data_IF_037630006076
#
_entry.id   IF_037630006076
#
_cell.length_a   1.000
_cell.length_b   1.000
_cell.length_c   1.000
_cell.angle_alpha   90.00
_cell.angle_beta   90.00
_cell.angle_gamma   90.00
#
_symmetry.space_group_name_H-M   'P 1'
#
loop_
_entity.id
_entity.type
_entity.pdbx_description
1 polymer ?
#
# COMPACT_ATOMS: atom_id res chain seq x y z
N UNK A 1 27.56 5.12 -3.72
CA UNK A 1 27.27 4.09 -2.66
C UNK A 1 26.22 5.48 -1.29
N UNK A 2 25.67 4.99 -1.49
CA UNK A 2 24.86 6.06 -0.80
C UNK A 2 23.53 5.16 0.71
N UNK A 3 23.92 5.35 1.78
CA UNK A 3 22.97 4.80 3.09
C UNK A 3 21.74 5.93 3.11
N UNK A 4 20.62 4.92 3.67
CA UNK A 4 19.58 5.09 4.06
C UNK A 4 19.33 4.71 5.23
N UNK A 5 17.68 5.42 5.68
CA UNK A 5 17.02 4.72 7.25
C UNK A 5 18.37 4.14 8.00
N UNK A 6 19.16 5.24 8.45
CA UNK A 6 19.74 5.33 9.80
C UNK A 6 20.73 3.70 9.47
N UNK A 7 21.39 3.82 8.02
CA UNK A 7 22.63 2.83 8.13
C UNK A 7 22.00 1.14 7.68
N UNK A 8 20.83 1.28 7.73
CA UNK A 8 19.74 0.03 7.65
C UNK A 8 19.52 -0.49 6.27
N UNK A 9 19.57 0.64 5.00
CA UNK A 9 19.65 0.25 3.65
C UNK A 9 20.07 0.85 2.85
N UNK A 10 20.97 0.27 2.18
CA UNK A 10 22.66 1.12 1.59
C UNK A 10 22.06 0.32 -0.25
N UNK A 11 22.00 1.82 -0.78
CA UNK A 11 21.78 1.53 -2.48
C UNK A 11 23.36 1.98 -2.80
N UNK A 12 23.56 0.96 -4.04
CA UNK A 12 24.52 1.11 -4.68
C UNK A 12 24.52 0.99 -6.11
N UNK A 13 25.10 2.03 -7.24
CA UNK A 13 24.20 2.24 -8.38
C UNK A 13 25.57 2.06 -9.30
N UNK A 14 25.85 1.89 -10.84
CA UNK A 14 26.60 1.91 -11.43
C UNK A 14 25.98 2.43 -13.14
N UNK A 15 26.40 3.36 -13.72
CA UNK A 15 25.36 3.60 -15.05
C UNK A 15 25.92 3.09 -15.98
N UNK A 16 26.04 2.39 -17.19
CA UNK A 16 26.20 2.06 -17.84
C UNK A 16 26.06 2.60 -19.34
N UNK A 17 26.44 3.62 -20.14
CA UNK A 17 26.08 4.35 -21.06
C UNK A 17 26.74 3.77 -22.35
N UNK A 18 25.80 3.20 -23.43
CA UNK A 18 26.24 3.21 -24.77
C UNK A 18 25.49 4.21 -26.14
N UNK A 19 26.10 3.74 -27.39
CA UNK A 19 25.65 4.85 -27.92
C UNK A 19 24.22 4.22 -28.43
N UNK A 20 23.45 3.33 -28.18
CA UNK A 20 22.17 2.69 -28.31
C UNK A 20 21.55 3.00 -26.85
N UNK A 21 22.19 2.57 -26.11
CA UNK A 21 21.24 2.07 -24.72
C UNK A 21 21.79 2.64 -23.48
N UNK A 22 21.00 3.06 -22.86
CA UNK A 22 21.85 3.42 -21.50
C UNK A 22 21.25 2.26 -20.32
N UNK A 23 22.12 1.77 -19.86
CA UNK A 23 21.00 0.90 -18.75
C UNK A 23 22.21 1.49 -17.23
N UNK A 24 21.55 0.57 -16.27
CA UNK A 24 21.83 0.64 -14.74
C UNK A 24 22.04 -0.48 -13.76
N UNK A 25 23.24 -0.80 -13.58
CA UNK A 25 23.72 -1.86 -12.19
C UNK A 25 23.35 -1.31 -11.14
N UNK A 26 22.31 -1.92 -9.91
CA UNK A 26 21.69 -1.72 -8.86
C UNK A 26 22.06 -2.90 -8.33
N UNK A 27 22.75 -2.57 -6.94
CA UNK A 27 22.73 -3.31 -6.16
C UNK A 27 22.21 -2.36 -4.51
N UNK A 28 21.04 -3.09 -3.54
CA UNK A 28 20.44 -2.67 -2.25
C UNK A 28 20.92 -3.76 -2.11
N UNK A 29 21.56 -3.03 -0.14
CA UNK A 29 21.54 -4.21 0.47
C UNK A 29 20.85 -3.75 2.18
N UNK A 30 19.79 -4.40 2.75
CA UNK A 30 19.27 -4.16 3.92
C UNK A 30 19.53 -5.18 5.41
N UNK A 31 19.79 -4.61 6.26
CA UNK A 31 19.49 -5.87 7.55
C UNK A 31 17.96 -6.38 7.72
N UNK A 32 18.19 -7.13 6.91
CA UNK A 32 16.84 -8.37 6.78
C UNK A 32 17.39 -9.55 6.06
N UNK A 33 16.82 -10.99 6.85
CA UNK A 33 16.71 -12.14 5.84
C UNK A 33 15.74 -12.49 4.63
N UNK A 34 14.67 -11.97 4.84
CA UNK A 34 13.39 -11.99 4.15
C UNK A 34 13.69 -10.53 2.74
N UNK A 35 12.33 -10.28 2.09
CA UNK A 35 12.92 -9.30 0.64
C UNK A 35 13.39 -7.95 1.21
N UNK A 36 13.99 -7.79 -0.22
CA UNK A 36 14.23 -6.64 -0.14
C UNK A 36 13.95 -5.78 -1.71
N UNK A 37 13.23 -4.41 -1.82
CA UNK A 37 13.03 -3.83 -2.98
C UNK A 37 13.63 -2.53 -3.60
N UNK A 38 13.37 -2.39 -4.27
CA UNK A 38 14.00 -0.86 -4.65
C UNK A 38 12.85 -0.59 -5.68
N UNK A 39 11.95 0.62 -6.09
CA UNK A 39 11.18 1.21 -7.16
C UNK A 39 11.36 2.47 -7.23
N UNK A 40 10.95 2.73 -8.54
CA UNK A 40 10.48 4.36 -9.06
C UNK A 40 9.18 4.76 -9.20
N UNK A 41 8.62 6.00 -8.72
CA UNK A 41 7.47 6.27 -8.54
C UNK A 41 7.68 7.95 -8.77
N UNK A 42 6.21 8.81 -9.48
CA UNK A 42 6.20 10.06 -9.64
C UNK A 42 6.07 10.20 -8.21
N UNK A 43 5.88 10.25 -7.29
CA UNK A 43 4.99 10.59 -6.28
C UNK A 43 5.73 10.53 -4.82
N UNK A 44 6.70 9.68 -5.01
CA UNK A 44 7.72 9.08 -3.34
C UNK A 44 6.40 8.48 -2.49
N UNK A 45 5.32 7.79 -3.47
CA UNK A 45 4.92 6.63 -2.89
C UNK A 45 4.62 5.67 -3.50
N UNK A 46 4.75 4.52 -2.76
CA UNK A 46 4.56 2.67 -3.19
C UNK A 46 3.38 2.58 -4.52
N UNK A 47 2.38 3.47 -4.59
CA UNK A 47 1.90 3.49 -5.53
C UNK A 47 1.42 4.90 -6.68
N UNK A 48 1.35 5.12 -7.41
CA UNK A 48 1.66 4.12 -8.61
C UNK A 48 3.30 4.08 -8.39
N UNK A 49 4.45 2.56 -8.44
CA UNK A 49 5.37 2.83 -9.26
C UNK A 49 6.04 1.31 -9.30
N UNK A 50 6.81 1.40 -10.27
CA UNK A 50 7.67 0.13 -10.27
C UNK A 50 8.68 -0.26 -9.77
N UNK A 51 8.81 -1.61 -9.19
CA UNK A 51 9.47 -1.91 -8.50
C UNK A 51 10.78 -3.35 -9.02
N UNK A 52 11.98 -3.59 -8.52
CA UNK A 52 12.72 -4.59 -8.62
C UNK A 52 12.11 -4.99 -6.80
N UNK A 53 12.06 -6.46 -6.82
CA UNK A 53 11.78 -7.38 -5.53
C UNK A 53 12.71 -8.46 -6.08
N UNK A 54 13.57 -9.08 -4.61
CA UNK A 54 14.35 -10.22 -4.51
C UNK A 54 14.01 -10.51 -2.72
N UNK A 55 13.99 -12.31 -3.25
CA UNK A 55 14.34 -12.84 -1.75
C UNK A 55 12.36 -13.09 -1.58
N UNK A 56 11.77 -13.56 -2.49
CA UNK A 56 10.56 -13.97 -2.46
C UNK A 56 10.39 -15.39 -2.15
N UNK A 57 9.43 -15.96 -2.23
CA UNK A 57 9.27 -17.30 -1.83
C UNK A 57 9.07 -18.39 -3.12
N UNK A 58 9.63 -19.74 -3.35
CA UNK A 58 9.18 -20.28 -4.64
C UNK A 58 7.69 -19.98 -5.31
N UNK A 59 7.95 -19.95 -6.36
CA UNK A 59 6.33 -19.66 -7.26
C UNK A 59 6.04 -18.39 -7.12
N UNK A 60 6.36 -17.62 -6.73
CA UNK A 60 6.45 -15.84 -6.87
C UNK A 60 7.58 -15.70 -8.10
N UNK A 61 8.51 -16.04 -8.32
CA UNK A 61 9.01 -15.68 -9.13
C UNK A 61 9.50 -17.27 -9.63
N UNK A 62 9.75 -17.25 -11.05
CA UNK A 62 10.27 -18.70 -12.00
C UNK A 62 11.60 -19.12 -11.03
N UNK A 63 12.38 -18.22 -10.70
CA UNK A 63 14.06 -18.45 -10.23
C UNK A 63 13.75 -17.93 -8.74
N UNK A 64 13.79 -18.69 -7.36
CA UNK A 64 13.96 -18.22 -6.30
C UNK A 64 15.23 -17.01 -5.79
N UNK A 65 16.19 -17.22 -6.97
CA UNK A 65 17.44 -16.68 -7.00
C UNK A 65 17.47 -15.07 -7.86
N UNK A 66 16.46 -15.21 -8.23
CA UNK A 66 16.30 -13.81 -9.33
C UNK A 66 15.76 -12.83 -8.37
N UNK A 67 16.08 -11.69 -8.91
CA UNK A 67 15.56 -10.33 -8.75
C UNK A 67 14.16 -10.23 -9.97
N UNK A 68 12.37 -10.09 -9.38
CA UNK A 68 11.81 -10.05 -10.47
C UNK A 68 11.43 -8.51 -10.64
N UNK A 69 10.77 -7.76 -11.49
CA UNK A 69 9.92 -6.80 -12.28
C UNK A 69 8.71 -6.73 -11.67
N UNK A 70 8.39 -5.45 -10.80
CA UNK A 70 6.63 -5.83 -10.53
C UNK A 70 6.18 -4.36 -10.65
N UNK A 71 4.89 -4.25 -10.84
CA UNK A 71 4.29 -2.77 -10.81
C UNK A 71 3.01 -3.07 -9.36
N UNK A 72 2.94 -1.86 -8.66
CA UNK A 72 2.26 -1.55 -7.61
C UNK A 72 0.94 -0.69 -7.90
N UNK A 73 -0.36 -1.33 -8.03
CA UNK A 73 -1.53 -0.99 -8.31
C UNK A 73 -1.87 -0.54 -7.50
N UNK A 74 -1.51 -0.60 -6.10
CA UNK A 74 -2.23 -0.39 -5.07
C UNK A 74 -1.42 -0.65 -3.70
N UNK A 75 -2.03 -0.53 -2.56
CA UNK A 75 -1.48 -0.54 -1.22
C UNK A 75 -1.58 -1.96 -0.78
N UNK A 76 -1.79 -2.96 -0.91
CA UNK A 76 -2.34 -4.45 -0.38
C UNK A 76 -0.84 -4.94 -1.22
N UNK A 77 -0.52 -6.47 -0.78
CA UNK A 77 0.02 -7.30 -1.16
C UNK A 77 -0.65 -7.96 -2.34
N UNK A 78 -1.62 -8.15 -2.79
CA UNK A 78 -2.46 -8.57 -3.76
C UNK A 78 -2.53 -7.54 -5.01
N UNK A 79 -2.25 -6.57 -4.86
CA UNK A 79 -1.70 -5.06 -5.76
C UNK A 79 -0.85 -5.36 -6.13
N UNK A 80 0.38 -6.30 -5.60
CA UNK A 80 1.85 -6.34 -6.33
C UNK A 80 2.14 -7.53 -7.21
N UNK A 81 1.65 -7.15 -8.75
CA UNK A 81 1.93 -7.95 -9.57
C UNK A 81 3.09 -7.80 -10.33
N UNK A 82 3.41 -9.22 -11.08
CA UNK A 82 5.08 -9.29 -12.43
C UNK A 82 4.63 -8.20 -13.15
N UNK A 83 5.45 -7.35 -14.10
CA UNK A 83 5.00 -6.03 -14.92
C UNK A 83 6.10 -6.63 -15.96
N UNK A 84 5.98 -6.31 -17.40
CA UNK A 84 6.74 -6.38 -18.34
C UNK A 84 6.86 -4.90 -19.16
N UNK A 85 6.49 -3.93 -18.02
CA UNK A 85 6.93 -2.47 -18.39
C UNK A 85 8.55 -2.40 -18.46
N UNK A 86 9.22 -2.89 -18.02
CA UNK A 86 10.66 -2.86 -17.84
C UNK A 86 11.10 -4.22 -17.29
N UNK A 87 12.36 -4.72 -18.32
CA UNK A 87 12.87 -6.10 -18.11
C UNK A 87 14.12 -5.88 -16.77
N UNK A 88 14.41 -7.06 -15.94
CA UNK A 88 15.45 -6.91 -14.73
C UNK A 88 16.29 -8.27 -15.70
N UNK A 89 17.33 -7.73 -15.91
CA UNK A 89 18.58 -8.37 -16.24
C UNK A 89 19.64 -8.23 -15.14
N UNK A 90 20.57 -9.58 -15.55
CA UNK A 90 21.74 -9.54 -14.20
C UNK A 90 21.75 -9.67 -13.11
N UNK A 91 20.68 -10.58 -13.12
CA UNK A 91 19.78 -10.02 -11.41
C UNK A 91 20.72 -11.39 -10.55
N UNK A 92 20.54 -11.74 -9.27
CA UNK A 92 21.18 -11.98 -8.25
C UNK A 92 20.78 -11.65 -6.90
N UNK A 93 20.59 -12.33 -5.93
CA UNK A 93 20.06 -12.45 -4.11
C UNK A 93 20.69 -13.10 -3.46
N UNK A 94 21.58 -12.71 -2.68
CA UNK A 94 22.14 -13.00 -1.16
C UNK A 94 21.77 -12.51 -0.64
N UNK A 95 21.92 -13.72 0.66
CA UNK A 95 21.55 -13.59 2.43
C UNK A 95 22.81 -14.37 2.88
N UNK A 96 23.46 -13.09 3.79
CA UNK A 96 24.21 -13.35 4.62
C UNK A 96 24.74 -12.90 5.79
N UNK A 97 24.63 -13.52 6.97
CA UNK A 97 24.59 -12.72 8.43
C UNK A 97 23.87 -11.91 8.76
N UNK A 98 22.31 -12.41 8.25
CA UNK A 98 21.37 -11.31 8.56
C UNK A 98 21.04 -10.16 7.64
N UNK A 99 21.80 -9.86 6.33
CA UNK A 99 21.70 -9.05 5.51
C UNK A 99 21.13 -9.99 3.97
N UNK A 100 20.04 -8.89 3.48
CA UNK A 100 20.01 -9.33 2.18
C UNK A 100 20.40 -8.45 1.03
N UNK A 101 21.32 -8.66 0.03
CA UNK A 101 21.86 -8.19 -0.91
C UNK A 101 20.46 -8.07 -2.28
N UNK A 102 19.81 -7.51 -2.75
CA UNK A 102 19.74 -7.49 -4.31
C UNK A 102 20.83 -6.85 -5.21
N UNK A 103 21.07 -7.79 -6.31
CA UNK A 103 21.46 -7.25 -7.36
C UNK A 103 21.09 -7.49 -9.14
N UNK A 104 20.93 -6.43 -9.82
CA UNK A 104 19.99 -6.44 -10.65
C UNK A 104 21.09 -5.32 -11.77
N UNK A 105 20.46 -5.59 -13.30
CA UNK A 105 20.13 -4.13 -14.21
C UNK A 105 19.29 -3.85 -14.77
N UNK A 106 18.59 -2.37 -15.48
CA UNK A 106 17.43 -2.23 -16.16
C UNK A 106 18.02 -1.49 -16.99
N UNK A 107 17.28 -0.91 -18.18
CA UNK A 107 17.50 -0.08 -18.86
C UNK A 107 17.02 1.27 -18.31
N UNK A 108 17.38 2.30 -18.43
CA UNK A 108 17.15 3.55 -18.25
C UNK A 108 15.76 3.87 -19.06
N UNK A 109 15.73 3.70 -20.12
CA UNK A 109 14.49 4.13 -20.92
C UNK A 109 13.21 3.19 -20.71
N UNK A 110 13.18 2.43 -19.79
CA UNK A 110 12.21 1.58 -19.81
C UNK A 110 11.22 1.68 -18.33
N UNK A 111 9.72 1.11 -18.06
CA UNK A 111 8.91 0.78 -17.25
C UNK A 111 7.83 2.36 -17.38
N UNK A 112 7.16 2.45 -16.43
CA UNK A 112 6.09 3.50 -16.36
C UNK A 112 6.54 4.71 -16.11
N UNK A 113 7.94 4.41 -14.88
CA UNK A 113 8.96 5.09 -14.35
C UNK A 113 10.38 5.37 -15.09
N UNK A 114 10.56 5.94 -16.07
CA UNK A 114 12.03 5.97 -16.45
C UNK A 114 13.03 6.86 -15.46
N UNK A 115 14.40 6.04 -15.25
CA UNK A 115 15.10 6.92 -14.87
C UNK A 115 15.70 7.70 -15.54
N UNK A 116 15.86 9.23 -15.34
CA UNK A 116 16.30 10.37 -16.34
C UNK A 116 15.16 11.18 -16.67
N UNK A 117 13.91 11.06 -16.00
CA UNK A 117 13.11 12.30 -16.32
C UNK A 117 12.21 12.03 -17.71
N UNK A 118 11.09 12.69 -18.08
CA UNK A 118 9.97 12.44 -18.46
C UNK A 118 10.56 12.80 -20.31
N UNK A 119 12.16 13.25 -19.87
CA UNK A 119 12.71 13.60 -21.49
C UNK A 119 13.87 12.64 -21.75
N UNK A 120 13.90 11.75 -21.27
CA UNK A 120 14.63 10.19 -21.42
C UNK A 120 16.32 10.61 -21.38
N UNK A 121 16.55 12.24 -20.61
CA UNK A 121 18.00 12.46 -20.62
C UNK A 121 18.45 11.82 -19.51
N UNK A 122 19.07 11.31 -19.27
CA UNK A 122 20.17 11.36 -18.45
C UNK A 122 20.70 11.87 -17.51
N UNK A 123 20.50 12.92 -17.65
CA UNK A 123 20.53 14.60 -16.84
C UNK A 123 19.92 14.46 -15.21
N UNK A 124 18.10 13.92 -15.39
CA UNK A 124 17.21 14.70 -14.69
C UNK A 124 17.40 13.65 -13.77
N UNK A 125 16.79 13.79 -12.06
CA UNK A 125 16.48 13.10 -11.78
C UNK A 125 15.20 12.13 -11.05
N UNK A 126 15.38 11.34 -10.82
CA UNK A 126 14.46 10.67 -10.59
C UNK A 126 13.92 10.22 -9.12
N UNK A 127 12.75 9.75 -8.51
CA UNK A 127 12.53 9.67 -6.98
C UNK A 127 12.48 8.01 -7.24
N UNK A 128 13.44 7.25 -6.34
CA UNK A 128 13.17 6.26 -6.19
C UNK A 128 12.52 6.26 -4.19
N UNK A 129 11.95 4.68 -4.49
CA UNK A 129 11.31 4.25 -3.38
C UNK A 129 11.66 2.52 -3.21
N UNK A 130 12.35 2.67 -1.75
CA UNK A 130 12.89 1.27 -1.48
C UNK A 130 11.91 0.59 -0.44
N UNK A 131 11.75 -0.55 0.02
CA UNK A 131 11.27 -1.39 1.43
C UNK A 131 11.87 -2.34 1.68
N UNK A 132 11.92 -3.21 2.84
CA UNK A 132 12.32 -4.40 3.01
C UNK A 132 11.40 -5.01 3.84
N UNK A 133 11.62 -6.46 4.52
CA UNK A 133 10.97 -7.36 5.34
C UNK A 133 11.26 -6.65 6.53
N UNK A 134 9.78 -6.51 7.61
CA UNK A 134 10.23 -6.31 9.08
C UNK A 134 10.60 -7.63 9.96
N UNK A 135 10.16 -8.80 9.40
CA UNK A 135 10.20 -10.01 10.28
C UNK A 135 11.16 -11.16 9.96
N UNK A 136 12.24 -10.38 8.77
CA UNK A 136 12.49 -11.64 8.00
C UNK A 136 12.09 -12.57 6.98
N UNK A 137 10.77 -12.06 6.83
CA UNK A 137 9.94 -13.08 5.83
C UNK A 137 9.67 -12.58 4.89
N UNK A 138 9.79 -14.11 4.23
CA UNK A 138 9.99 -13.64 2.59
C UNK A 138 8.50 -13.16 1.80
N UNK A 139 7.37 -13.61 2.58
CA UNK A 139 6.00 -12.71 1.91
C UNK A 139 6.17 -11.39 1.99
N UNK A 140 5.31 -11.15 0.93
CA UNK A 140 5.14 -9.36 0.76
C UNK A 140 4.07 -9.41 1.43
N UNK A 141 4.69 -8.69 3.12
CA UNK A 141 3.91 -8.01 3.85
C UNK A 141 3.77 -6.52 4.38
N UNK A 142 3.35 -6.14 5.27
CA UNK A 142 3.70 -4.65 5.64
C UNK A 142 5.10 -4.26 6.03
N UNK A 143 5.72 -3.96 4.88
CA UNK A 143 7.19 -3.64 5.53
C UNK A 143 7.39 -2.21 6.50
N UNK A 144 6.16 -1.81 7.39
CA UNK A 144 6.05 -0.91 8.25
C UNK A 144 7.13 0.38 8.12
N UNK A 145 7.70 0.23 9.24
CA UNK A 145 8.91 1.63 9.46
C UNK A 145 10.35 1.79 8.18
N UNK A 146 10.18 0.06 7.79
CA UNK A 146 11.61 -0.33 7.15
C UNK A 146 11.62 -0.17 5.35
N UNK A 147 11.06 1.07 5.22
CA UNK A 147 10.53 1.79 4.08
C UNK A 147 11.32 3.33 3.38
N UNK A 148 10.83 3.96 2.43
CA UNK A 148 11.45 5.17 2.37
C UNK A 148 11.50 5.27 0.94
N UNK A 149 11.83 6.88 0.71
CA UNK A 149 11.66 7.59 -0.78
C UNK A 149 12.90 8.45 -0.93
N UNK A 150 13.75 8.95 -1.56
CA UNK A 150 14.58 9.50 -2.15
C UNK A 150 14.52 10.26 -3.72
N UNK A 151 15.55 11.43 -4.01
CA UNK A 151 15.36 11.67 -5.37
C UNK A 151 16.53 11.93 -5.61
N UNK A 152 17.25 11.22 -6.80
CA UNK A 152 18.97 10.85 -7.18
C UNK A 152 18.93 10.89 -8.75
N UNK A 153 20.02 11.92 -9.12
CA UNK A 153 20.43 11.63 -10.18
C UNK A 153 21.69 10.67 -10.49
N UNK A 154 21.26 9.86 -11.13
CA UNK A 154 22.05 8.94 -11.61
C UNK A 154 23.45 8.82 -12.00
N UNK A 155 23.47 9.51 -12.74
CA UNK A 155 24.28 10.20 -13.92
C UNK A 155 25.51 10.84 -12.63
N UNK A 156 25.22 12.37 -12.08
CA UNK A 156 25.72 13.22 -11.52
C UNK A 156 26.26 12.96 -9.80
N UNK A 157 25.30 11.72 -9.46
CA UNK A 157 24.73 11.13 -7.85
C UNK A 157 24.56 12.70 -6.94
N UNK A 158 24.45 13.33 -7.29
CA UNK A 158 23.40 14.29 -6.84
C UNK A 158 22.25 13.98 -5.66
N UNK A 159 22.23 13.89 -4.80
CA UNK A 159 20.42 13.12 -3.80
C UNK A 159 20.13 14.67 -3.40
N UNK A 160 18.84 14.11 -2.85
CA UNK A 160 18.10 14.90 -2.66
C UNK A 160 17.20 14.12 -1.48
N UNK A 161 17.54 13.54 -0.66
CA UNK A 161 17.08 12.84 0.15
C UNK A 161 15.66 13.85 0.90
N UNK A 162 14.40 13.42 0.14
CA UNK A 162 12.84 14.13 0.43
C UNK A 162 12.87 14.09 2.16
N UNK A 163 13.10 15.02 2.59
CA UNK A 163 12.59 15.08 4.29
C UNK A 163 11.75 14.45 4.69
N UNK A 164 11.93 13.07 4.92
CA UNK A 164 10.85 12.10 5.89
C UNK A 164 9.78 12.80 6.63
N UNK A 165 8.67 13.96 5.50
CA UNK A 165 8.04 14.42 6.96
C UNK A 165 7.60 13.40 7.35
N UNK A 166 7.98 13.58 9.27
CA UNK A 166 7.09 12.87 10.22
C UNK A 166 5.72 12.60 9.55
N UNK A 167 4.79 13.35 9.14
CA UNK A 167 3.61 13.33 8.50
C UNK A 167 2.74 12.03 8.25
N UNK A 168 3.35 10.73 8.76
CA UNK A 168 3.08 9.76 9.21
C UNK A 168 2.98 9.86 10.66
N UNK A 169 3.91 9.61 11.35
CA UNK A 169 4.00 9.65 13.16
C UNK A 169 3.10 11.17 13.65
N UNK A 170 3.18 12.62 12.36
CA UNK A 170 1.96 13.19 12.72
C UNK A 170 0.94 13.08 12.46
N UNK A 171 0.51 12.59 11.59
CA UNK A 171 -1.03 12.12 11.55
C UNK A 171 -1.46 11.17 12.28
N UNK A 172 -0.86 10.10 13.25
CA UNK A 172 -0.99 9.40 13.68
C UNK A 172 -1.01 9.91 15.23
N UNK A 173 -0.56 10.68 15.53
CA UNK A 173 -0.25 11.62 16.49
C UNK A 173 -1.38 12.48 16.46
N UNK A 174 -1.41 13.54 15.46
CA UNK A 174 -2.89 13.79 15.33
C UNK A 174 -4.10 13.33 15.05
N UNK A 175 -4.32 11.98 14.73
CA UNK A 175 -5.05 11.06 14.88
C UNK A 175 -5.50 10.69 16.63
N UNK A 176 -4.74 10.31 17.18
CA UNK A 176 -4.20 9.83 18.75
C UNK A 176 -4.95 11.35 19.52
N UNK A 177 -4.34 12.22 18.99
CA UNK A 177 -4.65 13.63 19.89
C UNK A 177 -6.39 14.27 19.67
N UNK A 178 -6.36 13.76 18.57
CA UNK A 178 -7.82 14.14 18.39
C UNK A 178 -9.50 12.89 18.76
N UNK A 179 -8.70 12.20 18.68
CA UNK A 179 -9.49 10.46 19.18
C UNK A 179 -9.91 10.82 21.06
N UNK A 180 -8.38 11.66 21.53
CA UNK A 180 -8.52 11.70 22.74
C UNK A 180 -8.78 13.19 23.08
N UNK A 181 -9.35 13.82 22.62
CA UNK A 181 -10.21 15.29 22.59
C UNK A 181 -11.48 14.62 22.60
N UNK A 182 -12.13 13.89 21.36
CA UNK A 182 -13.34 13.43 21.35
C UNK A 182 -14.23 12.58 22.52
N UNK A 183 -13.27 11.40 23.11
CA UNK A 183 -13.71 10.59 23.93
C UNK A 183 -13.14 10.78 25.45
N UNK A 184 -12.28 11.93 25.54
CA UNK A 184 -11.89 12.07 26.75
C UNK A 184 -12.36 13.29 27.11
N UNK A 185 -12.37 14.61 26.28
CA UNK A 185 -13.28 15.81 26.51
C UNK A 185 -14.69 15.72 25.99
N UNK A 186 -15.04 16.13 24.69
CA UNK A 186 -15.95 16.04 24.24
C UNK A 186 -17.36 15.30 24.64
N UNK A 187 -17.30 13.65 24.50
CA UNK A 187 -18.07 13.11 24.75
C UNK A 187 -18.67 13.01 26.36
N UNK A 188 -17.45 12.77 27.53
CA UNK A 188 -17.76 13.24 29.12
C UNK A 188 -18.33 14.92 28.79
N UNK A 189 -18.51 15.64 28.24
CA UNK A 189 -18.79 17.13 28.54
C UNK A 189 -20.25 16.98 27.87
N UNK A 190 -20.27 16.47 26.65
CA UNK A 190 -21.88 16.53 26.15
C UNK A 190 -22.74 15.89 27.39
N UNK A 191 -22.23 14.06 27.72
CA UNK A 191 -22.86 13.72 28.95
C UNK A 191 -23.35 14.67 29.85
N UNK A 192 -22.37 14.75 30.27
CA UNK A 192 -22.70 16.08 31.18
C UNK A 192 -24.14 17.38 30.72
N UNK A 193 -23.98 17.84 29.94
CA UNK A 193 -24.74 19.19 29.42
C UNK A 193 -26.00 18.47 29.37
N UNK A 194 -26.08 17.12 28.44
CA UNK A 194 -27.34 16.90 28.28
C UNK A 194 -28.19 16.60 29.79
N UNK A 195 -27.21 16.01 30.78
CA UNK A 195 -27.94 16.07 32.19
C UNK A 195 -28.22 17.43 32.90
N UNK A 196 -27.36 18.41 32.36
CA UNK A 196 -28.06 19.38 33.42
C UNK A 196 -29.22 20.16 32.65
N UNK A 197 -29.29 20.23 31.04
CA UNK A 197 -30.14 20.78 30.27
C UNK A 197 -31.98 20.01 30.20
N UNK A 198 -31.38 18.61 30.40
CA UNK A 198 -32.56 17.86 30.66
C UNK A 198 -33.42 17.59 31.75
N UNK A 199 -32.51 17.83 32.92
CA UNK A 199 -32.75 17.90 34.22
C UNK A 199 -34.25 18.91 35.04
N UNK A 200 -34.16 20.26 34.50
CA UNK A 200 -34.90 21.23 34.71
C UNK A 200 -36.54 21.04 33.70
N UNK A 201 -35.83 20.03 32.13
CA UNK A 201 -37.37 19.98 31.71
C UNK A 201 -38.22 17.85 32.56
N UNK A 202 -39.01 18.76 33.57
CA UNK A 202 -40.21 17.30 33.61
C UNK A 202 -40.32 16.83 32.26
N UNK A 203 -39.49 15.48 31.70
CA UNK A 203 -40.27 14.79 31.13
C UNK A 203 -41.57 14.26 31.40
N UNK A 204 -42.89 14.76 30.86
CA UNK A 204 -44.11 14.10 31.15
C UNK A 204 -43.73 12.92 30.92
N UNK A 205 -43.86 11.68 32.17
CA UNK A 205 -43.57 10.75 32.21
C UNK A 205 -44.27 9.60 32.23
N UNK A 206 -45.34 9.87 30.52
CA UNK A 206 -46.34 9.63 29.93
C UNK A 206 -44.94 9.50 28.56
N UNK A 207 -44.47 9.68 28.09
CA UNK A 207 -43.98 9.52 27.28
C UNK A 207 -42.86 8.60 26.81
N UNK A 208 -41.93 8.11 28.08
CA UNK A 208 -40.94 6.95 27.94
C UNK A 208 -42.07 5.54 27.35
N UNK A 209 -42.84 4.91 28.09
CA UNK A 209 -43.83 3.68 27.23
C UNK A 209 -44.09 3.99 25.94
N UNK A 210 -44.19 5.32 25.61
CA UNK A 210 -44.79 5.37 23.85
C UNK A 210 -43.51 5.51 22.97
N UNK A 211 -42.54 6.05 23.46
CA UNK A 211 -41.04 5.84 22.51
C UNK A 211 -40.54 4.48 22.71
N UNK A 212 -40.69 3.70 23.39
CA UNK A 212 -39.93 2.26 23.66
C UNK A 212 -41.39 1.32 23.15
N UNK A 213 -42.27 1.43 22.68
CA UNK A 213 -43.63 1.12 21.83
C UNK A 213 -43.24 1.55 20.22
N UNK A 214 -42.71 2.57 19.95
CA UNK A 214 -42.33 3.28 19.09
C UNK A 214 -40.82 2.74 18.21
N UNK A 215 -39.70 2.45 19.24
CA UNK A 215 -39.13 1.71 18.75
C UNK A 215 -39.21 0.26 18.29
N UNK A 216 -39.84 -0.74 19.04
CA UNK A 216 -39.58 -1.84 19.13
C UNK A 216 -40.57 -2.04 17.90
N UNK A 217 -41.27 -1.25 17.33
CA UNK A 217 -42.14 -1.00 16.19
C UNK A 217 -41.09 -0.89 14.93
N UNK A 218 -40.54 -0.09 15.63
CA UNK A 218 -39.45 0.35 14.47
C UNK A 218 -38.67 -1.04 14.03
N UNK A 219 -37.88 -1.49 14.92
CA UNK A 219 -37.19 -2.99 15.09
C UNK A 219 -38.00 -3.92 14.44
N UNK A 220 -39.11 -3.97 14.40
CA UNK A 220 -40.24 -5.36 13.92
C UNK A 220 -40.43 -4.78 13.01
N UNK A 221 -40.60 -3.77 12.11
CA UNK A 221 -40.67 -3.18 10.72
C UNK A 221 -39.15 -3.07 9.96
N UNK A 222 -37.89 -3.31 10.56
CA UNK A 222 -37.02 -3.80 9.83
C UNK A 222 -36.62 -4.74 9.72
N UNK A 223 -36.85 -6.23 10.70
CA UNK A 223 -36.86 -6.96 10.74
C UNK A 223 -37.76 -7.71 9.77
N UNK A 224 -39.11 -7.37 9.21
CA UNK A 224 -39.71 -7.76 8.59
C UNK A 224 -39.46 -7.30 6.86
N UNK A 225 -38.39 -6.13 6.94
CA UNK A 225 -38.27 -6.13 5.81
C UNK A 225 -37.06 -6.49 5.39
N UNK A 226 -35.62 -6.55 5.98
CA UNK A 226 -34.82 -7.81 5.73
C UNK A 226 -35.36 -9.19 5.68
N UNK A 227 -36.13 -9.57 6.53
CA UNK A 227 -36.61 -11.43 5.71
C UNK A 227 -36.79 -11.31 4.45
N UNK A 228 -38.05 -9.79 3.65
CA UNK A 228 -38.46 -9.96 2.70
C UNK A 228 -37.45 -10.17 1.58
N UNK A 229 -36.47 -8.93 2.02
CA UNK A 229 -35.39 -8.94 0.50
C UNK A 229 -34.61 -10.26 0.82
N UNK A 230 -34.44 -10.84 2.23
CA UNK A 230 -33.36 -12.32 1.83
C UNK A 230 -34.47 -13.28 1.32
N UNK A 231 -36.02 -13.41 1.11
CA UNK A 231 -36.92 -13.74 0.71
C UNK A 231 -37.03 -13.62 -0.81
N UNK A 232 -36.94 -12.63 -1.11
CA UNK A 232 -36.74 -12.01 -2.65
C UNK A 232 -35.31 -12.72 -3.43
N UNK A 233 -34.57 -12.13 -2.85
CA UNK A 233 -33.28 -12.40 -3.17
C UNK A 233 -33.21 -14.33 -3.17
N UNK A 234 -33.20 -14.68 -2.99
CA UNK A 234 -33.35 -16.17 -2.65
C UNK A 234 -34.40 -16.56 -4.40
N UNK A 235 -35.18 -16.11 -4.31
CA UNK A 235 -36.52 -16.63 -4.84
C UNK A 235 -36.17 -16.11 -6.69
N UNK A 236 -35.23 -15.13 -6.46
CA UNK A 236 -34.70 -15.02 -7.65
C UNK A 236 -33.51 -15.60 -7.83
N UNK A 237 -32.83 -16.57 -7.32
CA UNK A 237 -31.49 -16.99 -7.39
C UNK A 237 -32.26 -18.32 -7.43
N UNK A 238 -33.32 -18.91 -7.27
CA UNK A 238 -33.86 -20.03 -7.44
C UNK A 238 -34.67 -19.94 -8.82
N UNK A 239 -35.08 -19.09 -8.93
CA UNK A 239 -35.96 -18.58 -10.62
C UNK A 239 -35.09 -18.73 -11.76
N UNK A 240 -33.71 -18.47 -11.39
CA UNK A 240 -32.30 -18.47 -12.67
C UNK A 240 -31.92 -19.98 -12.34
N UNK A 241 -32.36 -20.09 -11.57
CA UNK A 241 -31.44 -22.08 -11.73
C UNK A 241 -32.75 -22.81 -12.46
N UNK A 242 -33.83 -22.88 -11.74
CA UNK A 242 -34.72 -23.78 -12.28
C UNK A 242 -35.35 -23.14 -13.95
N UNK A 243 -35.22 -21.78 -14.44
CA UNK A 243 -35.21 -21.37 -15.76
C UNK A 243 -34.34 -20.81 -16.59
N UNK A 244 -33.38 -21.31 -16.75
CA UNK A 244 -31.88 -20.91 -17.20
C UNK A 244 -32.38 -20.43 -18.50
N UNK A 245 -32.02 -19.01 -18.59
CA UNK A 245 -32.18 -18.41 -19.71
C UNK A 245 -32.09 -18.91 -21.08
N UNK A 246 -33.11 -19.23 -22.00
CA UNK A 246 -32.73 -19.64 -23.66
C UNK A 246 -31.53 -18.80 -24.25
N UNK A 247 -30.34 -19.47 -23.93
CA UNK A 247 -28.96 -18.61 -24.46
C UNK A 247 -29.36 -18.52 -26.30
N UNK A 248 -29.74 -16.87 -26.05
CA UNK A 248 -29.55 -16.56 -27.58
C UNK A 248 -28.20 -16.91 -28.30
N UNK A 249 -28.35 -17.84 -29.40
CA UNK A 249 -27.71 -18.43 -30.12
C UNK A 249 -27.74 -17.08 -31.43
N UNK A 250 -26.57 -16.29 -31.17
CA UNK A 250 -26.25 -15.53 -32.78
C UNK A 250 -24.97 -16.17 -32.82
N UNK A 251 -25.50 -16.05 -34.15
CA UNK A 251 -24.13 -15.84 -35.42
C UNK A 251 -23.32 -15.06 -35.23
#
# INVERSE_FOLDING_TARGET
MMQLNGDSFILHWKVSASSTSNSIALAAEAATSGWVSVGWSATSRMHPADAAIGNLPSGTLSNRAAVGAFRMAGYGSSDVAPTGSFAVTNSAVETVSGHTTIKFERSMADGEFPLGGTDGGASSSSIIIWAYSLDNSQQLADHGLNAGSATINFVTGALEVGEWSSGGATLYSIHAWTLTVAFGVLMPAAILISRLFLADKPMPLLLVPTLVAQLQQQEQQQRTRENQSCLAGWWQKMHRLLFPSPLAARH
#
